data_IF_192808924888
#
_entry.id   IF_192808924888
#
_cell.length_a   1.000
_cell.length_b   1.000
_cell.length_c   1.000
_cell.angle_alpha   90.00
_cell.angle_beta   90.00
_cell.angle_gamma   90.00
#
_symmetry.space_group_name_H-M   'P 1'
#
loop_
_entity.id
_entity.type
_entity.pdbx_description
1 polymer ?
#
# COMPACT_ATOMS: atom_id res chain seq x y z
N UNK A 1 -47.60 -10.83 -24.53
CA UNK A 1 -47.27 -11.67 -23.73
C UNK A 1 -45.66 -12.12 -24.02
N UNK A 2 -45.09 -11.60 -24.97
CA UNK A 2 -43.94 -12.20 -25.92
C UNK A 2 -43.03 -10.63 -25.67
N UNK A 3 -43.50 -9.87 -25.30
CA UNK A 3 -42.16 -8.32 -25.01
C UNK A 3 -42.24 -8.64 -23.68
N UNK A 4 -43.17 -8.74 -22.73
CA UNK A 4 -42.30 -8.87 -20.91
C UNK A 4 -41.37 -9.92 -20.90
N UNK A 5 -40.80 -10.82 -21.49
CA UNK A 5 -40.31 -11.73 -21.28
C UNK A 5 -38.51 -11.83 -21.78
N UNK A 6 -38.51 -10.74 -23.06
CA UNK A 6 -37.43 -9.94 -23.63
C UNK A 6 -36.93 -9.27 -22.91
N UNK A 7 -37.61 -8.05 -22.23
CA UNK A 7 -37.08 -7.11 -21.34
C UNK A 7 -36.46 -7.63 -20.05
N UNK A 8 -37.46 -8.53 -19.30
CA UNK A 8 -36.95 -9.68 -18.30
C UNK A 8 -35.29 -10.04 -18.65
N UNK A 9 -35.39 -10.50 -19.81
CA UNK A 9 -33.42 -11.59 -20.04
C UNK A 9 -33.10 -10.41 -19.78
N UNK A 10 -33.00 -9.39 -20.80
CA UNK A 10 -32.18 -8.10 -21.20
C UNK A 10 -31.86 -7.42 -19.22
N UNK A 11 -32.59 -7.26 -18.84
CA UNK A 11 -32.32 -6.76 -17.38
C UNK A 11 -31.42 -8.13 -16.49
N UNK A 12 -31.69 -9.07 -16.56
CA UNK A 12 -31.36 -10.12 -16.35
C UNK A 12 -29.60 -10.13 -16.44
N UNK A 13 -29.27 -9.96 -17.97
CA UNK A 13 -27.95 -9.84 -18.01
C UNK A 13 -27.28 -8.71 -17.91
N UNK A 14 -28.02 -7.84 -18.13
CA UNK A 14 -27.58 -6.53 -16.99
C UNK A 14 -26.99 -6.19 -16.38
N UNK A 15 -27.94 -7.03 -15.15
CA UNK A 15 -27.26 -7.07 -13.51
C UNK A 15 -26.39 -8.27 -13.59
N UNK A 16 -25.91 -9.40 -14.41
CA UNK A 16 -25.64 -10.24 -13.71
C UNK A 16 -23.92 -9.49 -14.68
N UNK A 17 -23.68 -8.64 -15.69
CA UNK A 17 -22.70 -8.27 -15.93
C UNK A 17 -22.19 -7.04 -15.06
N UNK A 18 -22.87 -6.67 -14.30
CA UNK A 18 -22.92 -5.45 -13.14
C UNK A 18 -22.05 -6.09 -11.96
N UNK A 19 -22.12 -7.16 -11.59
CA UNK A 19 -21.39 -8.11 -10.89
C UNK A 19 -20.10 -8.62 -11.34
N UNK A 20 -19.58 -8.37 -12.63
CA UNK A 20 -18.52 -8.76 -13.04
C UNK A 20 -17.24 -7.69 -13.55
N UNK A 21 -17.76 -6.39 -12.81
CA UNK A 21 -16.38 -6.08 -12.47
C UNK A 21 -15.60 -5.87 -11.55
N UNK A 22 -14.88 -7.18 -10.94
CA UNK A 22 -13.90 -7.20 -10.27
C UNK A 22 -12.44 -6.66 -10.52
N UNK A 23 -12.53 -4.61 -10.44
CA UNK A 23 -11.28 -4.03 -10.70
C UNK A 23 -10.65 -4.50 -9.49
N UNK A 24 -9.25 -5.87 -9.81
CA UNK A 24 -8.49 -5.81 -8.74
C UNK A 24 -7.88 -4.61 -8.25
N UNK A 25 -7.66 -4.94 -7.15
CA UNK A 25 -7.02 -3.65 -6.85
C UNK A 25 -5.49 -4.03 -6.74
N UNK A 26 -4.89 -3.37 -6.83
CA UNK A 26 -3.71 -2.56 -7.32
C UNK A 26 -2.79 -3.67 -6.26
N UNK A 27 -2.08 -4.48 -7.12
CA UNK A 27 -0.68 -5.39 -6.04
C UNK A 27 0.35 -4.91 -5.94
N UNK A 28 1.09 -4.90 -4.90
CA UNK A 28 2.52 -4.67 -4.44
C UNK A 28 3.66 -5.44 -4.37
N UNK A 29 4.65 -4.87 -4.34
CA UNK A 29 5.42 -5.98 -3.77
C UNK A 29 5.97 -5.77 -2.45
N UNK A 30 6.05 -6.91 -1.22
CA UNK A 30 5.48 -6.52 -0.13
C UNK A 30 6.75 -7.34 0.56
N UNK A 31 7.36 -6.75 1.58
CA UNK A 31 8.39 -7.14 2.31
C UNK A 31 8.81 -5.96 3.84
N UNK A 32 8.84 -6.25 5.16
CA UNK A 32 9.05 -5.93 5.70
C UNK A 32 10.33 -5.97 6.51
N UNK A 33 11.23 -6.43 5.68
CA UNK A 33 12.82 -6.37 6.16
C UNK A 33 13.93 -6.49 4.86
N UNK A 34 14.93 -6.13 5.39
CA UNK A 34 16.01 -6.43 3.88
C UNK A 34 16.12 -7.86 3.36
N UNK A 35 16.11 -8.95 4.20
CA UNK A 35 15.58 -10.00 3.53
C UNK A 35 14.75 -10.48 2.77
N UNK A 36 13.91 -10.34 3.62
CA UNK A 36 12.62 -10.21 2.59
C UNK A 36 12.51 -9.50 1.52
N UNK A 37 13.00 -8.36 1.07
CA UNK A 37 13.14 -7.64 0.49
C UNK A 37 13.81 -7.26 -0.82
N UNK A 38 14.75 -8.94 -0.50
CA UNK A 38 15.69 -9.28 -1.48
C UNK A 38 15.52 -10.81 -2.00
N UNK A 39 14.05 -11.42 -1.54
CA UNK A 39 13.94 -12.66 -1.84
C UNK A 39 13.59 -13.06 -3.38
N UNK A 40 13.85 -13.71 -3.85
CA UNK A 40 13.35 -13.86 -5.51
C UNK A 40 12.47 -15.22 -5.55
N UNK A 41 11.40 -15.36 -5.63
CA UNK A 41 10.08 -13.58 -6.27
C UNK A 41 10.50 -13.20 -4.23
N UNK A 42 9.99 -11.77 -4.31
CA UNK A 42 9.48 -10.69 -3.36
C UNK A 42 8.08 -11.17 -3.23
N UNK A 43 7.18 -11.40 -1.75
CA UNK A 43 5.76 -11.85 -2.18
C UNK A 43 5.08 -10.12 -2.35
N UNK A 44 4.47 -10.33 -2.95
CA UNK A 44 3.35 -9.47 -3.45
C UNK A 44 1.44 -9.79 -2.26
N UNK A 45 1.41 -8.70 -2.28
CA UNK A 45 0.25 -8.51 -1.53
C UNK A 45 -0.89 -7.59 -2.56
N UNK A 46 -2.54 -7.46 -2.43
CA UNK A 46 -3.40 -6.99 -3.02
C UNK A 46 -3.33 -5.80 -2.12
N UNK A 47 -3.54 -4.46 -2.19
CA UNK A 47 -3.63 -3.33 -1.77
C UNK A 47 -5.21 -3.11 -0.83
N UNK A 48 -4.94 -3.32 0.21
CA UNK A 48 -6.03 -3.22 1.36
C UNK A 48 -5.77 -2.29 2.37
N UNK A 49 -6.65 -1.37 2.84
CA UNK A 49 -6.67 -0.59 4.51
C UNK A 49 -5.93 -1.44 5.22
N UNK A 50 -5.91 -2.59 5.71
CA UNK A 50 -4.86 -2.93 6.75
C UNK A 50 -3.64 -3.54 5.74
N UNK A 51 -2.86 -3.35 4.83
CA UNK A 51 -1.66 -4.00 4.13
C UNK A 51 -1.27 -2.05 4.53
N UNK A 52 -1.93 -1.05 4.46
CA UNK A 52 -1.36 0.00 4.14
C UNK A 52 -1.29 0.59 6.02
N UNK A 53 -2.20 0.31 6.48
CA UNK A 53 -1.90 0.66 8.15
C UNK A 53 -1.08 -0.57 8.72
N UNK A 54 -0.61 -1.51 8.66
CA UNK A 54 0.27 -2.31 8.59
C UNK A 54 1.80 -1.94 8.63
N UNK A 55 2.19 -1.10 7.45
CA UNK A 55 3.07 -0.79 7.09
C UNK A 55 3.16 0.73 7.73
N UNK A 56 2.14 1.65 7.86
CA UNK A 56 2.24 3.01 8.12
C UNK A 56 2.50 2.42 10.05
N UNK A 57 1.86 2.23 10.21
CA UNK A 57 2.01 1.50 11.92
C UNK A 57 3.56 1.59 12.50
N UNK A 58 3.89 0.28 11.13
CA UNK A 58 5.44 0.22 11.81
C UNK A 58 6.63 1.40 11.61
N UNK A 59 5.94 1.92 10.48
CA UNK A 59 7.16 3.15 10.05
C UNK A 59 6.64 4.42 10.64
N UNK A 60 5.51 4.50 11.49
CA UNK A 60 5.01 5.87 12.11
C UNK A 60 5.93 6.24 13.64
N UNK A 61 6.71 5.65 13.93
CA UNK A 61 7.80 5.67 14.82
C UNK A 61 8.91 6.58 14.41
N UNK A 62 9.65 6.18 12.69
CA UNK A 62 10.80 7.29 12.16
C UNK A 62 9.99 8.11 11.29
N UNK A 63 8.44 8.02 11.15
CA UNK A 63 7.58 8.62 10.00
C UNK A 63 6.71 9.19 10.74
N UNK A 64 6.71 10.13 11.96
CA UNK A 64 5.15 10.86 12.54
C UNK A 64 3.72 10.61 11.56
N UNK A 65 4.16 11.18 10.55
CA UNK A 65 3.06 11.82 9.28
C UNK A 65 1.97 10.73 9.17
N UNK A 66 2.87 9.81 8.99
CA UNK A 66 1.96 8.01 9.00
C UNK A 66 0.84 7.52 9.95
N UNK A 67 1.62 8.24 10.97
CA UNK A 67 1.18 7.83 12.18
C UNK A 67 0.00 8.52 12.17
N UNK A 68 -0.51 9.92 12.06
CA UNK A 68 -1.60 10.86 11.63
C UNK A 68 -2.39 10.08 10.51
N UNK A 69 -1.82 9.84 9.51
CA UNK A 69 -2.57 9.19 8.52
C UNK A 69 -3.29 7.82 8.88
N UNK A 70 -2.92 7.21 9.62
CA UNK A 70 -3.82 6.05 10.41
C UNK A 70 -4.59 6.34 11.22
N UNK A 71 -5.38 7.14 11.17
CA UNK A 71 -6.80 7.59 12.25
C UNK A 71 -8.07 8.26 11.67
N UNK A 72 -7.33 8.73 10.37
CA UNK A 72 -8.49 9.71 10.35
C UNK A 72 -9.03 10.03 8.95
N UNK A 73 -7.90 10.10 7.59
CA UNK A 73 -7.72 10.83 6.84
C UNK A 73 -7.07 10.12 5.20
N UNK A 74 -6.60 8.59 5.57
CA UNK A 74 -6.12 7.72 4.42
C UNK A 74 -7.30 7.13 3.55
N UNK A 75 -7.77 8.51 2.69
CA UNK A 75 -8.88 8.43 1.59
C UNK A 75 -8.73 7.25 0.78
N UNK A 76 -8.93 6.06 1.05
CA UNK A 76 -9.19 4.47 0.32
C UNK A 76 -9.88 5.17 -0.95
N UNK A 77 -11.07 6.28 -0.72
CA UNK A 77 -11.48 6.56 -2.18
C UNK A 77 -10.47 6.88 -3.14
N UNK A 78 -9.63 7.02 -2.79
CA UNK A 78 -8.60 7.56 -3.99
C UNK A 78 -7.51 6.91 -4.19
N UNK A 79 -7.98 5.29 -3.92
CA UNK A 79 -7.11 4.47 -4.38
C UNK A 79 -5.34 4.02 -3.71
N UNK A 80 -4.83 3.68 -3.99
CA UNK A 80 -3.35 2.95 -3.50
C UNK A 80 -2.43 3.07 -4.58
N UNK A 81 -0.96 3.68 -3.79
CA UNK A 81 -0.16 3.33 -4.69
C UNK A 81 1.14 2.17 -3.79
N UNK A 82 1.92 1.65 -4.69
CA UNK A 82 3.00 0.95 -4.51
C UNK A 82 4.21 1.95 -3.51
N UNK A 83 4.89 1.19 -2.50
CA UNK A 83 6.28 2.18 -2.21
C UNK A 83 7.30 1.11 -1.91
N UNK A 84 8.76 2.18 -2.01
CA UNK A 84 9.83 1.26 -1.35
C UNK A 84 10.63 2.25 -0.81
N UNK A 85 10.92 1.85 0.67
CA UNK A 85 11.57 2.11 1.88
C UNK A 85 12.75 1.85 2.62
N UNK A 86 13.98 2.52 2.07
CA UNK A 86 14.79 1.79 2.98
C UNK A 86 15.56 3.31 3.93
N UNK A 87 15.65 2.81 5.51
CA UNK A 87 16.56 3.64 5.72
C UNK A 87 17.22 3.21 7.43
N UNK A 88 18.27 3.47 7.70
CA UNK A 88 18.51 3.33 9.49
C UNK A 88 18.26 3.95 10.40
N UNK A 89 17.95 3.73 11.48
CA UNK A 89 17.73 4.46 12.41
C UNK A 89 18.19 4.28 13.59
N UNK A 90 18.88 4.48 14.85
CA UNK A 90 19.56 4.76 16.14
C UNK A 90 17.87 4.01 16.93
N UNK A 91 18.08 3.19 17.57
CA UNK A 91 17.19 2.16 18.60
C UNK A 91 17.19 3.76 19.84
N UNK A 92 16.64 3.74 20.19
CA UNK A 92 16.09 4.18 21.34
C UNK A 92 16.30 3.71 23.00
N UNK A 93 15.97 2.32 22.63
CA UNK A 93 16.11 1.46 23.25
C UNK A 93 17.72 0.71 24.03
N UNK A 94 18.43 0.23 22.43
CA UNK A 94 19.40 -0.26 22.05
C UNK A 94 20.76 0.50 21.91
N UNK A 95 20.29 2.03 21.88
CA UNK A 95 21.49 2.28 21.23
C UNK A 95 22.15 1.88 19.88
N UNK A 96 21.74 0.67 19.23
CA UNK A 96 22.40 0.29 18.15
C UNK A 96 21.52 0.59 16.71
N UNK A 97 22.53 1.04 15.62
CA UNK A 97 21.63 0.72 14.36
C UNK A 97 20.55 -0.19 13.78
N UNK A 98 19.79 0.26 13.29
CA UNK A 98 18.58 -0.55 13.06
C UNK A 98 18.62 -0.07 11.33
N UNK A 99 18.99 -1.72 10.33
CA UNK A 99 18.62 -1.19 9.12
C UNK A 99 16.70 -1.30 8.91
N UNK A 100 16.42 -0.80 8.00
CA UNK A 100 14.69 -0.75 7.61
C UNK A 100 14.81 -1.21 5.99
N UNK A 101 14.59 -2.23 5.80
CA UNK A 101 13.66 -2.15 4.02
C UNK A 101 12.64 -2.61 4.16
N UNK A 102 11.57 -1.90 3.69
CA UNK A 102 10.09 -2.39 3.24
C UNK A 102 9.68 -1.68 1.95
N UNK A 103 8.86 -3.12 1.68
CA UNK A 103 7.80 -2.45 -0.27
C UNK A 103 6.51 -2.50 0.61
N UNK A 104 5.58 -2.23 0.11
CA UNK A 104 4.40 -2.48 0.49
C UNK A 104 3.29 -1.55 -0.65
N UNK A 105 2.25 -1.35 0.21
CA UNK A 105 1.23 -0.30 -0.04
C UNK A 105 0.57 1.15 0.96
N UNK A 106 0.39 2.05 0.11
CA UNK A 106 0.29 3.26 0.69
C UNK A 106 -1.23 3.93 0.05
N UNK A 107 -1.78 5.06 0.54
CA UNK A 107 -3.22 5.41 -0.08
C UNK A 107 -2.35 6.16 -1.21
N UNK A 108 -2.87 6.63 -1.94
CA UNK A 108 -2.80 7.82 -3.10
C UNK A 108 -2.49 8.78 -2.47
N UNK A 109 -3.11 9.21 -1.77
CA UNK A 109 -2.46 10.86 -1.16
C UNK A 109 -1.63 11.24 -0.39
N UNK A 110 -1.50 9.84 0.25
CA UNK A 110 -0.07 9.68 1.42
C UNK A 110 0.93 10.39 0.46
N UNK A 111 1.94 11.31 1.33
CA UNK A 111 3.33 11.64 0.90
C UNK A 111 4.24 10.40 1.40
N UNK A 112 4.73 9.43 1.28
CA UNK A 112 4.93 8.74 2.48
C UNK A 112 6.75 8.44 1.78
N UNK A 113 7.32 9.78 1.25
CA UNK A 113 8.68 10.29 1.37
C UNK A 113 8.80 11.58 1.88
N UNK A 114 7.73 11.93 2.71
CA UNK A 114 8.27 13.16 3.35
C UNK A 114 7.64 12.91 5.12
N UNK A 115 7.92 13.59 6.07
CA UNK A 115 7.70 13.63 7.25
C UNK A 115 8.57 12.82 8.38
N UNK A 116 9.68 12.02 7.68
CA UNK A 116 10.77 11.51 8.08
C UNK A 116 11.48 11.90 9.25
N UNK A 117 11.79 11.82 10.22
CA UNK A 117 12.67 12.40 11.93
C UNK A 117 14.13 12.13 11.21
N UNK A 118 14.30 13.25 10.80
CA UNK A 118 16.12 13.38 10.54
C UNK A 118 16.78 13.20 11.76
N UNK A 119 16.41 13.36 12.86
CA UNK A 119 17.47 13.23 14.08
C UNK A 119 17.81 11.66 14.35
N UNK A 120 16.51 10.81 14.40
CA UNK A 120 16.78 9.75 15.13
C UNK A 120 16.98 8.60 13.63
N UNK A 121 16.09 8.83 11.87
CA UNK A 121 15.99 8.40 10.75
C UNK A 121 17.15 9.10 9.98
N UNK A 122 17.62 7.85 8.88
CA UNK A 122 18.70 8.45 7.38
C UNK A 122 17.78 7.73 6.83
N UNK A 123 17.02 8.37 5.60
CA UNK A 123 15.96 7.78 4.47
C UNK A 123 17.55 7.60 3.50
N UNK A 124 17.64 6.67 2.78
CA UNK A 124 18.42 5.77 1.78
C UNK A 124 17.85 6.20 0.37
N UNK A 125 16.62 4.85 0.61
CA UNK A 125 15.82 5.46 -0.62
C UNK A 125 14.56 5.62 -0.14
N UNK A 126 13.78 6.11 -1.00
CA UNK A 126 12.15 6.44 -0.62
C UNK A 126 11.46 6.65 -2.24
N UNK A 127 10.45 5.86 -2.65
CA UNK A 127 9.90 5.92 -3.83
C UNK A 127 8.44 5.21 -3.45
N UNK A 128 7.18 6.01 -4.94
CA UNK A 128 6.04 5.65 -4.61
C UNK A 128 5.87 5.40 -6.61
N UNK A 129 4.94 4.68 -6.57
CA UNK A 129 4.74 4.54 -7.88
C UNK A 129 3.32 3.46 -8.32
N UNK A 130 2.36 4.17 -9.08
CA UNK A 130 1.27 3.83 -9.35
C UNK A 130 1.24 3.18 -10.88
N UNK A 131 2.24 3.15 -11.77
CA UNK A 131 1.59 2.81 -13.07
C UNK A 131 1.23 1.44 -12.88
N UNK A 132 0.48 0.57 -12.42
CA UNK A 132 0.28 -0.70 -12.19
C UNK A 132 1.02 -1.84 -10.69
N UNK A 133 0.75 -2.99 -11.18
CA UNK A 133 1.07 -4.18 -10.27
C UNK A 133 2.64 -4.16 -9.86
N UNK A 134 3.23 -4.35 -8.90
CA UNK A 134 4.42 -4.90 -8.54
C UNK A 134 5.33 -3.43 -9.19
N UNK A 135 5.10 -2.40 -9.21
CA UNK A 135 5.64 -1.00 -10.37
C UNK A 135 6.97 -1.12 -8.98
N UNK A 136 6.81 -1.27 -7.82
CA UNK A 136 8.05 -0.84 -6.84
C UNK A 136 8.98 -1.98 -6.78
N UNK A 137 9.05 -3.23 -7.38
CA UNK A 137 10.02 -4.37 -7.54
C UNK A 137 11.34 -4.15 -7.05
#
# INVERSE_FOLDING_TARGET
>A
MFLALKTLKVFFIIVVISIITDANALQCSNCFDPKACRSSPVATVECSEENVSLHHRLLGYQNPTLASAGGATGDSSAGYKCFDVKLSYTSALTGSTVLVEQKGCTYAGTDLCSGWNTEIAQVTRCSVCDSGDECNK
#
